data_IF_390393246224
#
_entry.id   IF_390393246224
#
_cell.length_a   1.000
_cell.length_b   1.000
_cell.length_c   1.000
_cell.angle_alpha   90.00
_cell.angle_beta   90.00
_cell.angle_gamma   90.00
#
_symmetry.space_group_name_H-M   'P 1'
#
loop_
_entity.id
_entity.type
_entity.pdbx_description
1 polymer ?
#
# COMPACT_ATOMS: atom_id res chain seq x y z
N UNK A 1 -11.08 12.06 -4.25
CA UNK A 1 -12.69 11.09 -4.86
C UNK A 1 -13.06 10.40 -2.71
N UNK A 2 -14.06 10.53 -3.04
CA UNK A 2 -14.78 9.96 -2.04
C UNK A 2 -14.48 8.28 -1.80
N UNK A 3 -14.25 7.77 -0.82
CA UNK A 3 -14.45 6.12 -1.12
C UNK A 3 -15.24 5.71 -1.63
N UNK A 4 -16.40 5.52 -1.56
CA UNK A 4 -17.30 4.65 -2.15
C UNK A 4 -17.42 4.86 -3.81
N UNK A 5 -17.05 6.20 -4.01
CA UNK A 5 -17.09 6.43 -5.62
C UNK A 5 -15.62 5.56 -6.03
N UNK A 6 -14.68 5.41 -5.08
CA UNK A 6 -13.46 4.65 -6.00
C UNK A 6 -14.10 2.89 -5.53
N UNK A 7 -14.73 2.40 -4.45
CA UNK A 7 -15.01 1.11 -4.47
C UNK A 7 -16.08 0.71 -5.58
N UNK A 8 -17.28 1.98 -6.18
CA UNK A 8 -18.27 1.74 -7.01
C UNK A 8 -17.05 1.56 -8.81
N UNK A 9 -16.30 2.44 -8.85
CA UNK A 9 -15.41 2.40 -9.79
C UNK A 9 -14.58 1.06 -9.95
N UNK A 10 -13.98 0.78 -9.23
CA UNK A 10 -13.71 -0.83 -8.29
C UNK A 10 -14.65 -1.91 -9.06
N UNK A 11 -15.72 -2.11 -8.61
CA UNK A 11 -16.98 -2.76 -8.34
C UNK A 11 -16.83 -2.77 -9.93
N UNK A 12 -17.11 -1.76 -10.68
CA UNK A 12 -17.54 -1.62 -12.42
C UNK A 12 -15.57 -2.39 -13.22
N UNK A 13 -15.56 -2.70 -12.43
CA UNK A 13 -14.01 -3.41 -13.39
C UNK A 13 -12.78 -2.08 -13.19
N UNK A 14 -13.17 -0.86 -13.12
CA UNK A 14 -11.67 0.39 -13.44
C UNK A 14 -10.89 -0.17 -12.47
N UNK A 15 -9.33 -0.25 -12.75
CA UNK A 15 -8.42 -0.83 -12.36
C UNK A 15 -7.66 0.69 -12.03
N UNK A 16 -7.57 1.49 -13.00
CA UNK A 16 -6.58 3.07 -12.62
C UNK A 16 -7.11 3.85 -11.50
N UNK A 17 -6.03 4.17 -10.44
CA UNK A 17 -6.71 4.97 -9.59
C UNK A 17 -4.88 5.50 -8.85
N UNK A 18 -4.21 5.95 -10.26
CA UNK A 18 -3.53 6.59 -9.69
C UNK A 18 -3.25 7.92 -9.43
N UNK A 19 -2.10 8.09 -8.52
CA UNK A 19 -1.95 9.78 -8.15
C UNK A 19 -4.01 10.34 -7.10
N UNK A 20 -4.09 9.12 -6.78
CA UNK A 20 -5.02 9.65 -5.81
C UNK A 20 -5.04 10.00 -4.42
N UNK A 21 -5.61 11.14 -4.04
CA UNK A 21 -5.52 11.60 -2.91
C UNK A 21 -6.25 10.36 -1.73
N UNK A 22 -5.81 9.79 -0.92
CA UNK A 22 -6.95 8.88 -0.10
C UNK A 22 -5.71 9.37 1.30
N UNK A 23 -5.57 10.03 1.32
CA UNK A 23 -5.03 10.28 2.82
C UNK A 23 -6.11 10.14 3.90
N UNK A 24 -6.03 9.78 5.32
CA UNK A 24 -6.64 9.09 5.66
C UNK A 24 -7.78 8.16 5.51
N UNK A 25 -7.72 7.68 4.57
CA UNK A 25 -8.79 6.87 3.69
C UNK A 25 -9.39 5.74 5.02
N UNK A 26 -10.62 5.24 5.10
CA UNK A 26 -10.80 3.77 5.49
C UNK A 26 -10.99 3.38 4.35
N UNK A 27 -10.30 2.37 4.11
CA UNK A 27 -10.57 1.13 2.63
C UNK A 27 -10.40 0.04 3.98
N UNK A 28 -10.31 -0.45 5.35
CA UNK A 28 -10.68 -1.46 5.82
C UNK A 28 -11.34 -2.49 5.20
N UNK A 29 -11.09 -3.92 5.28
CA UNK A 29 -11.55 -4.87 4.97
C UNK A 29 -12.53 -5.00 3.49
N UNK A 30 -11.48 -4.05 2.37
CA UNK A 30 -11.56 -3.67 1.44
C UNK A 30 -10.84 -5.12 0.07
N UNK A 31 -11.53 -4.86 -0.96
CA UNK A 31 -10.98 -5.49 -2.08
C UNK A 31 -10.63 -4.31 -2.94
N UNK A 32 -8.92 -4.40 -3.33
CA UNK A 32 -8.62 -3.89 -4.18
C UNK A 32 -7.28 -4.62 -5.05
N UNK A 33 -7.44 -5.62 -5.26
CA UNK A 33 -6.45 -6.51 -5.59
C UNK A 33 -6.33 -6.33 -7.59
N UNK A 34 -5.27 -6.34 -8.14
CA UNK A 34 -4.69 -5.88 -9.10
C UNK A 34 -4.91 -4.29 -9.22
N UNK A 35 -5.45 -3.47 -8.18
CA UNK A 35 -5.63 -2.12 -8.68
C UNK A 35 -4.16 -1.20 -8.97
N UNK A 36 -4.23 -0.34 -9.61
CA UNK A 36 -3.33 0.78 -9.81
C UNK A 36 -3.27 1.95 -8.90
N UNK A 37 -2.38 2.19 -8.01
CA UNK A 37 -2.20 2.79 -6.69
C UNK A 37 -0.82 3.46 -6.97
N UNK A 38 -0.38 3.76 -8.04
CA UNK A 38 1.09 4.09 -8.49
C UNK A 38 1.33 5.38 -7.68
N UNK A 39 2.03 6.28 -7.35
CA UNK A 39 1.72 7.37 -6.68
C UNK A 39 0.30 8.30 -5.92
N UNK A 40 -0.31 6.82 -5.37
CA UNK A 40 -1.42 7.30 -4.23
C UNK A 40 -0.82 8.18 -3.18
N UNK A 41 -1.49 8.80 -3.07
CA UNK A 41 -1.62 9.65 -1.46
C UNK A 41 -2.34 8.80 -0.43
N UNK A 42 -1.44 7.62 0.53
CA UNK A 42 -2.06 7.07 1.58
C UNK A 42 -1.73 7.12 3.05
N UNK A 43 -1.11 8.03 2.58
CA UNK A 43 -0.76 8.62 4.14
C UNK A 43 -2.12 8.49 5.37
N UNK A 44 -1.41 7.78 6.65
CA UNK A 44 -2.23 7.65 7.45
C UNK A 44 -3.52 6.79 7.37
N UNK A 45 -3.70 6.63 6.01
CA UNK A 45 -5.03 5.33 5.43
C UNK A 45 -4.70 4.18 6.28
N UNK A 46 -6.21 3.77 6.86
CA UNK A 46 -6.62 2.47 7.22
C UNK A 46 -6.63 1.11 6.45
N UNK A 47 -5.42 0.61 6.13
CA UNK A 47 -5.91 -0.39 5.48
C UNK A 47 -5.84 -1.76 5.48
N UNK A 48 -6.57 -2.09 7.11
CA UNK A 48 -6.17 -2.83 8.02
C UNK A 48 -7.32 -4.04 7.19
N UNK A 49 -6.47 -4.81 7.19
CA UNK A 49 -7.18 -6.67 5.93
C UNK A 49 -7.63 -5.83 5.13
N UNK A 50 -6.66 -5.37 4.17
CA UNK A 50 -7.25 -4.83 2.86
C UNK A 50 -6.38 -5.82 1.59
N UNK A 51 -7.28 -6.63 1.15
CA UNK A 51 -6.80 -7.21 -0.10
C UNK A 51 -5.95 -6.10 -1.68
N UNK A 52 -5.09 -6.41 -1.38
CA UNK A 52 -3.88 -5.63 -2.29
C UNK A 52 -3.04 -6.70 -2.73
N UNK A 53 -3.69 -7.83 -3.34
CA UNK A 53 -3.00 -8.92 -3.82
C UNK A 53 -2.52 -8.59 -5.75
N UNK A 54 -1.25 -8.68 -6.02
CA UNK A 54 -0.56 -7.94 -7.07
C UNK A 54 -1.14 -6.41 -7.86
N UNK A 55 -1.50 -5.49 -6.53
CA UNK A 55 -1.57 -4.10 -7.05
C UNK A 55 -0.37 -3.59 -6.96
N UNK A 56 0.02 -2.35 -7.81
CA UNK A 56 0.91 -1.45 -8.42
C UNK A 56 0.78 -0.38 -6.83
N UNK A 57 2.14 -0.17 -5.95
CA UNK A 57 2.15 0.86 -5.51
C UNK A 57 3.02 1.66 -5.60
N UNK A 58 3.70 1.32 -6.97
CA UNK A 58 5.11 2.53 -7.38
C UNK A 58 4.94 3.37 -6.83
N UNK A 59 5.82 4.22 -5.68
CA UNK A 59 6.19 5.36 -5.82
C UNK A 59 4.72 5.96 -4.39
N UNK A 60 3.83 5.15 -4.29
CA UNK A 60 3.03 5.36 -3.16
C UNK A 60 3.33 5.94 -1.85
N UNK A 61 3.05 6.91 -0.99
CA UNK A 61 2.78 7.50 0.09
C UNK A 61 2.35 6.27 0.82
N UNK A 62 2.98 5.64 1.79
CA UNK A 62 2.26 5.21 2.83
C UNK A 62 2.39 5.59 4.52
N UNK A 63 2.69 6.52 4.30
CA UNK A 63 3.65 6.81 5.85
C UNK A 63 2.53 6.98 6.77
N UNK A 64 2.73 6.40 8.06
CA UNK A 64 1.97 6.17 9.07
C UNK A 64 0.83 5.50 8.85
N UNK A 65 0.65 4.80 7.45
CA UNK A 65 -0.85 3.98 7.21
C UNK A 65 -1.10 2.86 8.09
N UNK A 66 -1.76 2.31 8.15
CA UNK A 66 -2.14 0.74 9.19
C UNK A 66 -2.73 -0.46 8.32
N UNK A 67 -1.05 -1.30 7.75
CA UNK A 67 -1.28 -2.24 6.80
C UNK A 67 -1.68 -3.37 7.56
N UNK A 68 -2.22 -3.38 8.76
CA UNK A 68 -2.43 -4.94 9.55
C UNK A 68 -3.13 -5.96 8.78
N UNK A 69 -2.78 -7.00 8.65
CA UNK A 69 -3.71 -7.86 8.03
C UNK A 69 -3.76 -8.05 6.95
N UNK A 70 -3.15 -6.86 6.23
CA UNK A 70 -3.17 -6.22 4.58
C UNK A 70 -3.02 -7.70 3.67
N UNK A 71 -3.19 -7.90 2.82
CA UNK A 71 -2.46 -9.13 2.10
C UNK A 71 -2.17 -8.03 0.87
N UNK A 72 -0.74 -8.15 1.02
CA UNK A 72 0.32 -7.69 -0.45
C UNK A 72 1.13 -9.04 -1.09
N UNK A 73 0.03 -9.79 -1.17
CA UNK A 73 0.90 -10.98 -2.17
C UNK A 73 1.16 -10.46 -3.42
N UNK A 74 2.48 -10.81 -4.37
CA UNK A 74 3.10 -9.78 -5.27
C UNK A 74 2.80 -8.71 -6.08
N UNK A 75 2.32 -7.59 -5.02
CA UNK A 75 2.16 -6.21 -4.92
C UNK A 75 3.51 -5.43 -4.98
N UNK A 76 3.62 -4.51 -6.27
CA UNK A 76 4.53 -3.62 -6.49
C UNK A 76 4.88 -2.44 -5.93
N UNK A 77 5.69 -2.31 -4.26
CA UNK A 77 6.03 -1.52 -3.60
C UNK A 77 7.04 -0.64 -3.96
N UNK A 78 7.79 -0.76 -5.00
CA UNK A 78 9.44 -0.28 -5.60
C UNK A 78 9.03 1.73 -5.66
N UNK A 79 9.93 2.34 -4.56
CA UNK A 79 10.12 3.81 -4.34
C UNK A 79 8.86 4.13 -3.83
N UNK A 80 7.69 3.30 -3.01
CA UNK A 80 7.24 3.52 -2.06
C UNK A 80 7.65 3.99 -0.67
N UNK A 81 6.96 4.92 0.05
CA UNK A 81 7.52 5.49 1.45
C UNK A 81 6.68 4.55 2.35
N UNK A 82 7.23 4.06 3.07
CA UNK A 82 6.51 2.97 3.93
C UNK A 82 6.74 3.88 5.75
N UNK A 83 7.51 4.62 5.75
CA UNK A 83 7.65 5.02 7.01
C UNK A 83 6.70 5.61 8.01
N UNK A 84 6.66 4.87 9.24
CA UNK A 84 5.76 4.89 10.50
C UNK A 84 4.53 3.57 10.21
N UNK A 85 4.82 3.25 8.72
CA UNK A 85 3.45 2.51 8.37
C UNK A 85 3.66 0.85 9.10
N UNK A 86 2.46 0.20 9.76
CA UNK A 86 2.21 -0.64 10.77
C UNK A 86 1.77 -1.92 9.76
N UNK A 87 3.06 -2.69 9.33
CA UNK A 87 3.07 -4.27 8.62
C UNK A 87 2.96 -5.30 9.74
N UNK A 88 2.53 -5.00 10.39
CA UNK A 88 2.08 -6.45 11.19
C UNK A 88 0.87 -7.13 10.79
N UNK A 89 1.69 -8.59 10.84
CA UNK A 89 0.74 -9.56 10.08
C UNK A 89 0.42 -9.45 8.40
N UNK A 90 0.89 -8.52 8.05
CA UNK A 90 1.09 -8.61 6.67
C UNK A 90 1.58 -9.75 5.49
N UNK A 91 0.69 -10.15 4.63
CA UNK A 91 1.63 -10.51 3.73
C UNK A 91 2.08 -10.30 2.32
N UNK A 92 3.39 -10.30 2.42
CA UNK A 92 4.07 -9.70 1.29
C UNK A 92 4.86 -10.41 0.68
N UNK A 93 4.36 -11.83 0.52
CA UNK A 93 4.74 -13.17 -0.10
C UNK A 93 4.68 -12.12 -1.80
N UNK A 94 5.89 -12.45 -2.08
CA UNK A 94 6.53 -12.09 -3.81
C UNK A 94 5.87 -10.90 -4.20
N UNK A 95 6.10 -10.18 -2.87
CA UNK A 95 5.62 -8.46 -3.47
C UNK A 95 7.27 -7.74 -3.58
N UNK A 96 7.17 -7.23 -4.25
CA UNK A 96 8.36 -6.29 -4.94
C UNK A 96 8.81 -4.53 -3.99
N UNK A 97 9.66 -4.71 -2.85
CA UNK A 97 9.58 -4.20 -1.86
C UNK A 97 11.45 -3.18 -1.93
N UNK A 98 11.40 -3.17 -3.61
CA UNK A 98 12.34 -1.96 -3.62
C UNK A 98 12.72 -0.76 -3.57
N UNK A 99 13.71 -0.16 -2.87
CA UNK A 99 14.20 1.50 -3.27
C UNK A 99 13.28 1.85 -2.01
N UNK A 100 12.13 0.87 -0.86
CA UNK A 100 11.51 1.94 0.12
C UNK A 100 11.52 2.53 0.52
N UNK A 101 11.07 3.89 1.44
CA UNK A 101 11.62 4.67 2.44
C UNK A 101 10.87 4.01 3.40
N UNK A 102 12.02 3.77 5.05
CA UNK A 102 11.54 3.94 5.96
C UNK A 102 12.05 5.45 6.53
N UNK A 103 11.15 5.10 7.99
CA UNK A 103 11.46 6.58 9.10
C UNK A 103 13.21 6.37 8.89
N UNK A 104 13.58 7.54 9.22
CA UNK A 104 15.27 8.28 8.67
C UNK A 104 15.79 7.69 10.58
N UNK A 105 15.30 6.58 11.19
CA UNK A 105 15.81 5.47 11.96
C UNK A 105 16.07 4.32 11.11
N UNK A 106 15.85 4.41 10.19
CA UNK A 106 16.88 3.17 9.37
C UNK A 106 16.69 3.42 8.12
N UNK A 107 17.82 4.11 8.04
CA UNK A 107 18.43 5.12 6.81
C UNK A 107 19.97 4.34 7.31
N UNK A 108 20.25 3.01 6.66
CA UNK A 108 21.54 3.04 5.59
C UNK A 108 21.61 1.08 5.63
N UNK A 109 21.24 0.83 4.93
CA UNK A 109 22.12 -0.23 3.54
C UNK A 109 21.80 -1.81 4.81
N UNK A 110 21.02 -1.70 5.74
CA UNK A 110 21.10 -2.97 6.45
C UNK A 110 20.04 -4.29 6.62
N UNK A 111 18.49 -3.07 6.85
CA UNK A 111 17.06 -3.58 6.86
C UNK A 111 17.25 -4.55 5.47
N UNK A 112 17.53 -4.45 4.59
CA UNK A 112 16.81 -5.19 3.21
C UNK A 112 16.94 -6.75 3.11
N UNK A 113 17.92 -7.24 3.80
CA UNK A 113 18.51 -8.24 3.48
C UNK A 113 17.40 -9.54 4.27
N UNK A 114 16.70 -8.81 5.56
CA UNK A 114 16.41 -10.06 6.54
C UNK A 114 14.70 -9.49 6.20
N UNK A 115 14.66 -8.98 5.33
CA UNK A 115 12.82 -8.67 5.17
C UNK A 115 12.45 -10.78 4.70
N UNK A 116 11.58 -10.93 5.69
CA UNK A 116 11.40 -12.61 5.66
C UNK A 116 10.54 -12.90 4.18
#
# INVERSE_FOLDING_TARGET
MKINELLSRYAAGQRDFRNLNLMAANLRNTNLSGANLSGANLTKANLTRTNLTRANLTGAVLSGADLTETNLTQANLTNANLGDANLSLANIRGAIIRQIKLDDGLNDSVALNNVP
#
